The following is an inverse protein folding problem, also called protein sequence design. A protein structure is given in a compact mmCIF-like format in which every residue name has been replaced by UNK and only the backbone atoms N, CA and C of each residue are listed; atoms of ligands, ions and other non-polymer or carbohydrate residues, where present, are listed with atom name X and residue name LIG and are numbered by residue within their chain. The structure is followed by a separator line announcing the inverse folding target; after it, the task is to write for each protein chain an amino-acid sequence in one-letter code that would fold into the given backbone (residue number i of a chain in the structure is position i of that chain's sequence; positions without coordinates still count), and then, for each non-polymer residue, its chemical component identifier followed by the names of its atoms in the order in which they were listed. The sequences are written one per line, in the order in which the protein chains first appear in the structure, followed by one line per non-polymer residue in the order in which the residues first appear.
data_IF_248041099349
#
_entry.id   IF_248041099349
#
_cell.length_a   1.000
_cell.length_b   1.000
_cell.length_c   1.000
_cell.angle_alpha   90.00
_cell.angle_beta   90.00
_cell.angle_gamma   90.00
#
_symmetry.space_group_name_H-M   'P 1'
#
loop_
_entity.id
_entity.type
_entity.pdbx_description
1 polymer ?
#
# COMPACT_ATOMS: atom_id res chain seq x y z
N UNK A 1 -7.04 13.90 6.84
CA UNK A 1 -6.30 13.30 7.22
C UNK A 1 -4.83 12.15 7.12
N UNK A 2 -3.71 12.63 7.48
CA UNK A 2 -2.56 11.81 7.61
C UNK A 2 -1.95 11.11 8.41
N UNK A 3 -2.35 9.45 8.17
CA UNK A 3 -1.58 8.67 9.30
C UNK A 3 -0.17 8.05 8.73
N UNK A 4 0.74 8.46 9.16
CA UNK A 4 2.00 8.32 8.32
C UNK A 4 3.19 7.32 9.41
N UNK A 5 3.58 6.29 8.88
CA UNK A 5 4.41 5.44 10.08
C UNK A 5 5.67 5.44 9.02
N UNK A 6 6.89 6.52 10.19
CA UNK A 6 7.88 6.48 9.75
C UNK A 6 9.39 5.45 9.66
N UNK A 7 9.26 4.92 10.57
CA UNK A 7 9.96 3.82 11.42
C UNK A 7 10.63 4.55 12.44
N UNK A 8 11.29 3.46 13.74
CA UNK A 8 12.11 4.20 14.71
C UNK A 8 13.00 5.12 14.34
N UNK A 9 13.61 4.86 13.34
CA UNK A 9 14.73 5.74 12.91
C UNK A 9 14.51 7.19 12.44
N UNK A 10 13.36 7.09 11.82
CA UNK A 10 13.14 8.08 11.15
C UNK A 10 12.10 9.12 12.31
N UNK A 11 11.78 8.65 13.10
CA UNK A 11 10.49 9.40 13.56
C UNK A 11 10.74 10.22 14.49
N UNK A 12 12.19 10.67 15.12
CA UNK A 12 12.58 11.63 15.99
C UNK A 12 12.61 12.90 15.20
N UNK A 13 12.93 12.70 13.85
CA UNK A 13 13.15 13.99 12.84
C UNK A 13 11.93 14.33 12.08
N UNK A 14 10.61 13.76 12.79
CA UNK A 14 9.24 14.29 12.13
C UNK A 14 8.62 14.19 12.84
N UNK A 15 8.40 13.79 14.07
CA UNK A 15 7.73 13.67 15.33
C UNK A 15 7.05 15.13 15.48
N UNK A 16 7.67 16.02 15.29
CA UNK A 16 7.68 17.63 15.65
C UNK A 16 6.24 17.78 14.71
N UNK A 17 6.19 17.31 13.15
CA UNK A 17 5.14 17.73 12.62
C UNK A 17 3.72 17.00 12.93
N UNK A 18 3.67 16.45 14.01
CA UNK A 18 2.05 16.00 14.25
C UNK A 18 1.37 17.44 14.74
N UNK A 19 0.48 17.53 14.12
CA UNK A 19 -0.74 18.11 14.50
C UNK A 19 -2.37 17.54 13.93
N UNK A 20 -3.69 18.27 14.57
CA UNK A 20 -4.70 17.81 14.20
C UNK A 20 -5.25 16.95 13.07
N UNK A 21 -4.67 17.18 11.73
CA UNK A 21 -4.68 16.28 10.27
C UNK A 21 -3.45 15.32 10.38
N UNK A 22 -1.90 15.71 10.78
CA UNK A 22 -1.66 14.68 10.04
C UNK A 22 -1.05 14.12 11.67
N UNK A 23 -0.70 12.76 11.87
CA UNK A 23 -0.76 11.56 12.79
C UNK A 23 0.46 10.96 12.25
N UNK A 24 1.77 10.91 12.90
CA UNK A 24 3.14 10.20 12.77
C UNK A 24 3.66 9.72 14.40
N UNK A 25 3.91 8.22 13.49
CA UNK A 25 4.27 7.15 14.45
C UNK A 25 5.55 6.52 14.22
N UNK A 26 6.13 6.03 14.40
CA UNK A 26 7.09 5.35 14.64
C UNK A 26 7.07 3.52 14.05
N UNK A 27 5.82 3.39 14.83
CA UNK A 27 4.73 2.39 14.09
C UNK A 27 3.27 2.10 14.45
N UNK A 28 2.89 1.77 13.38
CA UNK A 28 1.41 1.83 13.59
C UNK A 28 0.92 0.23 14.19
N UNK A 29 0.23 0.17 15.61
CA UNK A 29 0.07 -1.17 16.22
C UNK A 29 -1.12 -1.86 15.84
N UNK A 30 -2.33 -1.17 15.27
CA UNK A 30 -3.21 -1.36 14.59
C UNK A 30 -3.58 -1.16 13.18
N UNK A 31 -2.82 -1.93 12.51
CA UNK A 31 -3.10 -2.43 11.19
C UNK A 31 -4.27 -2.19 10.49
N UNK A 32 -5.12 -3.20 11.02
CA UNK A 32 -6.76 -3.19 10.85
C UNK A 32 -7.77 -2.11 10.54
N UNK A 33 -7.17 -1.20 11.99
CA UNK A 33 -7.80 -0.35 11.95
C UNK A 33 -7.36 0.68 10.75
N UNK A 34 -6.01 0.65 10.73
CA UNK A 34 -5.80 1.74 9.50
C UNK A 34 -6.09 2.08 8.70
N UNK A 35 -5.79 0.17 7.84
CA UNK A 35 -6.55 -0.09 6.46
C UNK A 35 -8.01 0.22 6.30
N UNK A 36 -9.02 -0.08 7.49
CA UNK A 36 -10.30 0.02 7.35
C UNK A 36 -10.71 1.49 7.33
N UNK A 37 -9.79 2.41 7.54
CA UNK A 37 -10.09 4.44 7.41
C UNK A 37 -9.55 4.59 6.55
N UNK A 38 -8.25 4.26 5.97
CA UNK A 38 -7.63 4.92 4.73
C UNK A 38 -8.78 4.98 3.37
N UNK A 39 -8.72 5.97 2.64
CA UNK A 39 -9.11 5.97 1.53
C UNK A 39 -8.08 5.52 0.69
N UNK A 40 -7.16 5.92 0.70
CA UNK A 40 -5.93 5.88 -0.41
C UNK A 40 -4.61 5.73 1.03
N UNK A 41 -3.48 4.64 0.38
CA UNK A 41 -2.73 3.95 1.00
C UNK A 41 -1.28 4.29 -0.28
N UNK A 42 -0.63 4.74 0.72
CA UNK A 42 0.98 5.38 0.47
C UNK A 42 1.82 4.15 0.47
N UNK A 43 2.30 3.59 0.14
CA UNK A 43 3.63 2.41 0.44
C UNK A 43 4.50 1.75 -0.68
N UNK A 44 5.43 0.87 -0.11
CA UNK A 44 6.08 0.34 -0.86
C UNK A 44 5.56 -1.14 -1.54
N UNK A 45 6.14 -1.36 -2.39
CA UNK A 45 5.48 -3.25 -3.26
C UNK A 45 5.91 -4.11 -2.59
N UNK A 46 6.08 -4.59 -1.26
CA UNK A 46 6.73 -5.89 -0.84
C UNK A 46 5.74 -6.68 -0.88
N UNK A 47 5.51 -7.85 -1.66
CA UNK A 47 4.23 -8.97 -1.39
C UNK A 47 3.48 -9.20 -0.13
N UNK A 48 4.09 -8.80 1.35
CA UNK A 48 3.03 -9.24 2.27
C UNK A 48 1.86 -7.81 2.28
N UNK A 49 2.42 -6.74 2.13
CA UNK A 49 2.09 -5.50 1.95
C UNK A 49 0.62 -5.57 0.90
N UNK A 50 1.34 -5.80 -0.23
CA UNK A 50 0.02 -5.61 -1.19
C UNK A 50 -0.79 -7.21 -1.37
N UNK A 51 -0.87 -7.81 -0.46
CA UNK A 51 -1.64 -9.25 -0.31
C UNK A 51 -2.47 -8.40 0.75
N UNK A 52 -1.79 -8.02 1.92
CA UNK A 52 -3.43 -6.80 2.68
C UNK A 52 -4.08 -6.06 1.90
N UNK A 53 -3.60 -5.30 1.12
CA UNK A 53 -4.11 -3.60 0.33
C UNK A 53 -5.27 -4.38 -0.07
N UNK A 54 -4.36 -5.55 -1.26
CA UNK A 54 -5.76 -6.13 -1.94
C UNK A 54 -6.85 -6.56 -0.90
N UNK A 55 -6.27 -7.98 -0.01
CA UNK A 55 -7.53 -8.42 0.74
C UNK A 55 -8.63 -7.01 1.17
N UNK A 56 -8.29 -6.27 1.44
CA UNK A 56 -8.77 -5.26 2.35
C UNK A 56 -9.59 -3.95 1.23
N UNK A 57 -9.32 -4.48 -0.18
CA UNK A 57 -9.77 -3.50 -1.08
C UNK A 57 -10.01 -2.16 -1.07
N UNK A 58 -8.29 -1.41 -1.29
CA UNK A 58 -7.61 -0.42 -0.79
C UNK A 58 -7.27 0.19 -1.78
N UNK A 59 -7.30 1.42 -2.38
CA UNK A 59 -6.69 2.23 -3.62
C UNK A 59 -5.04 2.42 -2.97
N UNK A 60 -4.31 2.63 -4.19
CA UNK A 60 -2.71 2.61 -3.43
C UNK A 60 -1.94 3.38 -4.36
N UNK A 61 -1.27 4.48 -4.30
CA UNK A 61 -0.22 4.96 -4.76
C UNK A 61 1.30 4.00 -4.44
N UNK A 62 1.89 3.15 -4.93
CA UNK A 62 3.17 2.31 -4.90
C UNK A 62 4.36 2.91 -5.17
N UNK A 63 5.15 2.64 -4.85
CA UNK A 63 6.73 3.24 -4.63
C UNK A 63 7.59 2.29 -4.41
N UNK A 64 7.92 1.33 -5.42
CA UNK A 64 9.10 0.70 -5.47
C UNK A 64 10.26 0.92 -4.79
N UNK A 65 10.85 0.00 -3.89
CA UNK A 65 11.71 0.17 -3.28
C UNK A 65 13.37 -0.32 -4.60
N UNK A 66 13.96 0.99 -5.16
CA UNK A 66 14.75 0.93 -5.88
C UNK A 66 15.89 -0.07 -6.07
N UNK A 67 16.36 -0.83 -4.57
CA UNK A 67 17.62 -1.73 -4.55
C UNK A 67 17.18 -3.25 -3.94
N UNK A 68 15.27 -3.37 -4.44
CA UNK A 68 14.90 -4.49 -4.28
C UNK A 68 15.80 -5.73 -5.17
N UNK A 69 15.88 -7.04 -4.62
CA UNK A 69 16.32 -7.75 -4.92
C UNK A 69 15.51 -8.75 -6.48
N UNK A 70 16.53 -8.13 -7.50
CA UNK A 70 15.68 -8.87 -8.93
C UNK A 70 14.55 -7.81 -9.31
N UNK A 71 14.34 -6.74 -9.03
CA UNK A 71 13.44 -5.68 -8.77
C UNK A 71 12.16 -6.03 -8.78
N UNK A 72 11.64 -7.13 -7.75
CA UNK A 72 10.43 -7.94 -7.55
C UNK A 72 9.42 -6.55 -7.32
N UNK A 73 9.85 -5.56 -6.35
CA UNK A 73 8.94 -4.78 -6.04
C UNK A 73 8.07 -4.07 -6.86
N UNK A 74 9.21 -3.84 -8.17
CA UNK A 74 8.46 -2.83 -9.45
C UNK A 74 7.47 -4.28 -9.99
N UNK A 75 7.82 -5.30 -10.21
CA UNK A 75 7.39 -6.35 -11.24
C UNK A 75 5.81 -6.39 -10.08
N UNK A 76 6.22 -6.72 -8.69
CA UNK A 76 4.39 -6.25 -8.10
C UNK A 76 3.68 -5.41 -8.16
N UNK A 77 4.35 -3.94 -8.21
CA UNK A 77 3.32 -3.25 -8.53
C UNK A 77 2.63 -2.75 -9.72
N UNK A 78 3.75 -3.29 -10.55
CA UNK A 78 3.43 -3.74 -12.51
C UNK A 78 2.20 -4.63 -12.36
N UNK A 79 2.06 -5.20 -11.45
CA UNK A 79 0.99 -6.44 -11.49
C UNK A 79 -1.07 -5.47 -11.04
N UNK A 80 -0.50 -4.75 -10.03
CA UNK A 80 -1.44 -3.70 -9.39
C UNK A 80 -1.95 -2.77 -10.54
N UNK A 81 -1.13 -2.17 -11.23
CA UNK A 81 -1.26 -1.15 -12.12
C UNK A 81 -2.10 -1.82 -13.39
N UNK A 82 -1.45 -2.71 -13.68
CA UNK A 82 -2.47 -3.51 -15.07
C UNK A 82 -3.43 -4.03 -14.59
N UNK A 83 -3.85 -4.15 -13.25
CA UNK A 83 -5.37 -4.58 -12.61
C UNK A 83 -6.18 -3.24 -12.67
N UNK A 84 -5.70 -2.19 -12.75
CA UNK A 84 -6.33 -0.82 -12.24
C UNK A 84 -6.32 -0.58 -11.08
N UNK A 85 -5.48 -1.44 -9.91
CA UNK A 85 -5.63 -1.07 -8.39
C UNK A 85 -4.42 0.05 -7.95
N UNK A 86 -3.83 0.42 -8.48
CA UNK A 86 -2.81 1.00 -8.41
C UNK A 86 -2.29 2.34 -9.01
N UNK A 87 -2.07 3.27 -8.69
CA UNK A 87 -0.68 4.03 -9.39
C UNK A 87 0.88 3.67 -9.03
N UNK A 88 1.96 3.60 -9.63
CA UNK A 88 3.03 3.74 -9.46
C UNK A 88 3.97 4.98 -9.50
N UNK A 89 4.91 5.19 -8.57
CA UNK A 89 5.70 6.14 -8.74
C UNK A 89 7.10 6.25 -8.62
N UNK A 90 7.86 6.53 -9.28
CA UNK A 90 9.62 5.60 -9.31
C UNK A 90 10.38 6.56 -8.54
N UNK A 91 10.73 5.98 -6.95
CA UNK A 91 11.56 7.13 -6.22
C UNK A 91 12.86 7.71 -7.15
N UNK A 92 13.61 7.31 -7.60
CA UNK A 92 14.25 7.89 -8.86
C UNK A 92 14.38 9.15 -9.07
N UNK A 93 13.05 8.96 -9.82
CA UNK A 93 12.73 10.42 -11.04
C UNK A 93 11.14 11.19 -9.85
N UNK A 94 11.30 10.89 -8.75
CA UNK A 94 10.05 11.24 -7.99
C UNK A 94 10.34 12.88 -7.32
N UNK A 95 9.61 13.43 -8.21
CA UNK A 95 9.88 15.28 -7.53
C UNK A 95 8.73 15.51 -6.72
N UNK A 96 8.63 16.11 -5.61
CA UNK A 96 7.62 16.70 -4.51
C UNK A 96 6.36 17.44 -4.93
N UNK A 97 6.38 17.79 -6.57
CA UNK A 97 5.56 18.31 -6.88
C UNK A 97 4.53 17.13 -7.42
N UNK A 98 5.18 16.18 -8.24
CA UNK A 98 4.82 15.43 -8.99
C UNK A 98 3.84 14.43 -7.86
N UNK A 99 4.96 14.28 -6.43
CA UNK A 99 4.13 13.27 -5.63
C UNK A 99 2.60 14.30 -4.98
N UNK A 100 2.77 15.08 -4.82
CA UNK A 100 1.97 16.00 -4.25
C UNK A 100 0.46 16.11 -5.16
N UNK A 101 0.78 16.30 -6.53
CA UNK A 101 -0.29 16.41 -7.72
C UNK A 101 -0.66 14.75 -8.05
N UNK A 102 0.13 13.61 -7.73
CA UNK A 102 -0.47 12.14 -7.88
C UNK A 102 -1.26 12.01 -6.81
N UNK A 103 -1.00 12.64 -5.21
CA UNK A 103 -2.35 11.71 -4.23
C UNK A 103 -3.42 12.98 -4.24
N UNK A 104 -3.01 14.50 -5.07
CA UNK A 104 -4.42 15.08 -4.66
C UNK A 104 -5.30 14.63 -6.17
N UNK A 105 -4.77 14.56 -6.97
CA UNK A 105 -5.68 14.11 -8.15
C UNK A 105 -6.60 12.76 -7.91
N UNK A 106 -5.85 12.38 -7.00
CA UNK A 106 -6.86 10.78 -6.44
C UNK A 106 -7.38 11.05 -5.39
N UNK A 107 -7.09 11.73 -4.46
CA UNK A 107 -8.42 11.90 -3.61
C UNK A 107 -9.65 12.78 -3.75
N UNK A 108 -9.07 13.70 -4.49
CA UNK A 108 -10.48 14.41 -5.29
C UNK A 108 -11.40 14.02 -6.71
N UNK A 109 -11.14 12.44 -6.52
CA UNK A 109 -11.36 11.78 -7.93
C UNK A 109 -11.81 11.33 -6.71
N UNK A 110 -12.83 10.91 -6.31
CA UNK A 110 -13.94 9.62 -5.62
C UNK A 110 -14.07 8.67 -6.37
N UNK A 111 -14.51 8.90 -7.59
CA UNK A 111 -14.73 7.78 -8.24
C UNK A 111 -13.43 6.57 -8.71
N UNK A 112 -13.11 7.55 -8.85
CA UNK A 112 -11.40 7.28 -9.38
C UNK A 112 -10.65 6.17 -8.61
N UNK A 113 -11.12 6.59 -6.90
CA UNK A 113 -10.55 6.18 -6.05
C UNK A 113 -11.16 4.65 -5.60
N UNK A 114 -12.52 4.67 -5.39
CA UNK A 114 -13.37 3.72 -5.40
C UNK A 114 -13.37 2.39 -6.52
N UNK A 115 -13.62 2.84 -7.80
CA UNK A 115 -12.42 1.75 -9.24
C UNK A 115 -11.30 1.30 -8.41
N UNK A 116 -10.38 2.23 -8.39
CA UNK A 116 -9.49 1.67 -8.15
C UNK A 116 -9.27 0.48 -6.79
N UNK A 117 -10.02 0.63 -5.79
CA UNK A 117 -10.31 0.11 -4.26
C UNK A 117 -11.30 -1.17 -5.06
N UNK A 118 -12.27 -1.22 -5.59
CA UNK A 118 -13.11 -2.45 -5.85
C UNK A 118 -12.26 -3.34 -7.10
N UNK A 119 -10.64 -2.70 -8.26
CA UNK A 119 -10.23 -3.91 -8.81
C UNK A 119 -8.81 -4.14 -7.82
N UNK A 120 -8.48 -3.43 -7.08
CA UNK A 120 -7.74 -3.88 -5.82
C UNK A 120 -8.71 -5.12 -5.18
N UNK A 121 -9.44 -5.28 -5.14
CA UNK A 121 -10.35 -5.98 -4.07
C UNK A 121 -10.76 -7.49 -4.65
N UNK A 122 -10.40 -7.30 -6.39
CA UNK A 122 -10.78 -8.85 -6.87
C UNK A 122 -9.39 -9.65 -6.81
N UNK A 123 -8.54 -8.70 -6.65
CA UNK A 123 -7.18 -9.60 -6.48
C UNK A 123 -6.62 -10.07 -5.27
N UNK A 124 -7.03 -9.81 -4.08
CA UNK A 124 -7.45 -10.48 -2.67
C UNK A 124 -7.69 -11.82 -2.41
N UNK A 125 -7.05 -12.61 -1.60
CA UNK A 125 -6.80 -13.93 -1.37
C UNK A 125 -7.17 -13.99 0.20
N UNK A 126 -8.19 -14.04 0.60
CA UNK A 126 -8.48 -13.67 1.86
C UNK A 126 -8.38 -15.42 2.40
N UNK A 127 -8.54 -16.21 1.95
CA UNK A 127 -8.23 -17.49 2.17
C UNK A 127 -7.07 -18.30 1.51
N UNK A 128 -6.17 -18.09 1.45
CA UNK A 128 -4.51 -18.18 0.99
C UNK A 128 -3.88 -18.88 1.82
N UNK A 129 -3.96 -18.62 3.07
CA UNK A 129 -3.56 -19.33 4.51
C UNK A 129 -4.05 -21.13 4.20
N UNK A 130 -5.26 -21.15 4.06
CA UNK A 130 -6.22 -22.15 4.20
C UNK A 130 -5.81 -22.88 2.72
N UNK A 131 -6.10 -22.49 2.23
CA UNK A 131 -5.67 -22.98 0.41
C UNK A 131 -4.29 -23.62 0.68
N UNK A 132 -3.12 -22.93 1.37
CA UNK A 132 -1.73 -23.77 1.34
C UNK A 132 -2.11 -24.86 2.48
N UNK A 133 -2.78 -24.70 3.53
CA UNK A 133 -2.32 -25.87 4.29
C UNK A 133 -3.37 -26.84 4.14
N UNK A 134 -4.70 -26.69 3.31
CA UNK A 134 -5.24 -28.02 2.65
C UNK A 134 -3.98 -28.68 1.46
N UNK A 135 -3.87 -27.77 0.90
CA UNK A 135 -2.83 -28.78 -0.18
C UNK A 135 -1.24 -29.50 0.29
N UNK A 136 -0.73 -29.47 1.65
CA UNK A 136 0.27 -29.40 2.69
C UNK A 136 -0.55 -30.83 2.71
N UNK A 137 -1.60 -30.90 3.32
CA UNK A 137 -2.32 -32.42 3.86
C UNK A 137 -2.57 -33.33 2.77
N UNK A 138 -2.94 -32.65 1.76
CA UNK A 138 -2.92 -33.23 0.49
C UNK A 138 -1.91 -33.73 -0.28
N UNK A 139 -0.73 -33.16 0.42
CA UNK A 139 0.40 -33.95 -0.38
C UNK A 139 0.97 -34.77 0.38
N UNK A 140 0.75 -34.72 1.60
CA UNK A 140 1.08 -35.23 3.22
C UNK A 140 0.53 -36.73 2.79
N UNK A 141 -0.81 -37.23 2.39
CA UNK A 141 -1.48 -38.34 2.33
C UNK A 141 -1.28 -39.10 1.12
#
# INVERSE_FOLDING_TARGET
QVLWQTGDLEYPKYKNYNDEHIHITPFINNMDSAYALADLIICRSGALTLAEITVCGKASILIPFPFAAADHQTKNAQALVNAGAARILFQKSLQPQEFHHSIMNLIHNRVELEKMAAASKTLGRPNATKEIVDQIFQAAA
#
